data_IF_761917794389
#
_entry.id   IF_761917794389
#
_cell.length_a   1.000
_cell.length_b   1.000
_cell.length_c   1.000
_cell.angle_alpha   90.00
_cell.angle_beta   90.00
_cell.angle_gamma   90.00
#
_symmetry.space_group_name_H-M   'P 1'
#
loop_
_entity.id
_entity.type
_entity.pdbx_description
1 polymer ?
#
# COMPACT_ATOMS: atom_id res chain seq x y z
N UNK A 1 -9.14 -10.91 12.98
CA UNK A 1 -7.86 -11.15 12.61
C UNK A 1 -6.65 -10.41 12.94
N UNK A 2 -6.44 -9.65 13.05
CA UNK A 2 -4.98 -9.00 13.42
C UNK A 2 -4.71 -7.55 14.58
N UNK A 3 -6.64 -8.08 15.50
CA UNK A 3 -5.99 -7.40 16.24
C UNK A 3 -5.34 -7.71 18.27
N UNK A 4 -4.89 -8.63 17.88
CA UNK A 4 -3.92 -8.99 18.89
C UNK A 4 -2.39 -8.63 18.32
N UNK A 5 -1.94 -8.21 17.07
CA UNK A 5 -1.46 -7.35 16.77
C UNK A 5 -1.45 -5.86 16.90
N UNK A 6 -2.27 -5.29 16.29
CA UNK A 6 -2.66 -4.03 16.25
C UNK A 6 -3.16 -3.06 17.90
N UNK A 7 -3.84 -3.85 18.54
CA UNK A 7 -3.40 -3.46 19.78
C UNK A 7 -2.32 -3.11 20.65
N UNK A 8 -1.24 -3.95 20.47
CA UNK A 8 -0.30 -3.74 20.78
C UNK A 8 0.79 -2.54 19.84
N UNK A 9 0.27 -2.95 18.72
CA UNK A 9 1.02 -1.96 17.78
C UNK A 9 0.44 -1.35 17.08
N UNK A 10 -0.29 -0.54 16.87
CA UNK A 10 -1.13 -0.08 15.84
C UNK A 10 -1.29 -0.06 14.34
N UNK A 11 0.31 -0.24 13.46
CA UNK A 11 0.73 -0.09 12.24
C UNK A 11 1.57 -1.28 12.53
N UNK A 12 1.76 -2.23 12.26
CA UNK A 12 2.66 -3.31 12.56
C UNK A 12 3.63 -3.15 10.93
N UNK A 13 4.33 -3.23 10.98
CA UNK A 13 5.44 -2.88 9.81
C UNK A 13 5.96 -4.57 9.39
N UNK A 14 5.02 -5.84 8.87
CA UNK A 14 5.89 -7.00 8.64
C UNK A 14 6.49 -6.66 6.90
N UNK A 15 7.56 -7.27 6.98
CA UNK A 15 7.96 -7.75 5.57
C UNK A 15 8.25 -9.24 5.30
N UNK A 16 8.24 -9.77 3.95
CA UNK A 16 8.48 -11.08 3.50
C UNK A 16 8.91 -11.10 2.45
N UNK A 17 10.47 -12.11 2.19
CA UNK A 17 10.82 -12.19 1.26
C UNK A 17 10.52 -13.12 0.41
N UNK A 18 10.50 -12.82 -0.45
CA UNK A 18 9.41 -13.87 -1.50
C UNK A 18 10.24 -15.14 -1.86
N UNK A 19 10.11 -16.24 -1.88
CA UNK A 19 10.65 -18.13 -1.77
C UNK A 19 10.96 -17.72 -3.41
N UNK A 20 9.93 -17.29 -4.05
CA UNK A 20 10.42 -17.52 -6.17
C UNK A 20 11.14 -17.10 -6.41
N UNK A 21 11.16 -15.72 -6.17
CA UNK A 21 11.34 -14.40 -6.64
C UNK A 21 12.41 -13.44 -5.87
N UNK A 22 12.38 -13.65 -4.45
CA UNK A 22 13.33 -13.17 -3.72
C UNK A 22 12.81 -11.56 -3.64
N UNK A 23 11.93 -11.17 -4.30
CA UNK A 23 11.06 -10.08 -3.94
C UNK A 23 10.72 -9.50 -2.26
N UNK A 24 10.91 -8.27 -2.21
CA UNK A 24 10.63 -7.99 -1.08
C UNK A 24 8.55 -7.61 -1.11
N UNK A 25 8.04 -8.07 -0.06
CA UNK A 25 6.67 -8.06 -0.19
C UNK A 25 6.47 -6.99 1.41
N UNK A 26 5.66 -5.96 1.03
CA UNK A 26 5.55 -5.19 3.07
C UNK A 26 3.94 -4.74 3.16
N UNK A 27 3.80 -5.03 4.18
CA UNK A 27 2.48 -4.16 4.95
C UNK A 27 2.48 -2.64 4.69
N UNK A 28 1.46 -2.03 4.58
CA UNK A 28 1.57 -0.25 4.35
C UNK A 28 0.58 0.23 4.96
N UNK A 29 0.40 0.95 5.38
CA UNK A 29 -0.96 2.05 5.85
C UNK A 29 -2.05 0.83 6.47
N UNK A 30 -1.69 0.43 7.81
CA UNK A 30 -2.52 -0.27 8.90
C UNK A 30 -3.27 0.62 9.56
N UNK A 31 -4.41 -0.08 8.70
CA UNK A 31 -6.43 0.68 9.61
C UNK A 31 -6.72 -0.34 9.95
N UNK A 32 -6.90 -0.61 11.36
CA UNK A 32 -7.64 -1.32 12.84
C UNK A 32 -8.93 -0.84 12.32
N UNK A 33 -10.26 -1.44 12.49
CA UNK A 33 -11.23 -0.60 11.73
C UNK A 33 -11.58 0.32 10.80
N UNK A 34 -10.99 0.06 9.75
CA UNK A 34 -10.54 1.17 8.58
C UNK A 34 -11.56 0.67 7.36
N UNK A 35 -11.44 1.95 6.42
CA UNK A 35 -12.32 1.65 5.42
C UNK A 35 -11.27 2.11 4.10
N UNK A 36 -11.62 0.49 3.16
CA UNK A 36 -10.84 0.69 1.74
C UNK A 36 -11.22 2.28 1.17
N UNK A 37 -10.88 3.22 0.44
CA UNK A 37 -11.06 4.43 -0.57
C UNK A 37 -10.35 4.41 -1.57
N UNK A 38 -11.41 4.88 -2.41
CA UNK A 38 -10.63 5.17 -3.77
C UNK A 38 -9.61 6.56 -3.41
N UNK A 39 -8.20 6.51 -4.72
CA UNK A 39 -7.52 7.22 -4.42
C UNK A 39 -7.56 7.97 -5.93
N UNK A 40 -7.67 9.39 -6.65
CA UNK A 40 -7.71 9.31 -8.00
C UNK A 40 -6.67 10.62 -7.95
N UNK A 41 -5.31 10.07 -8.70
CA UNK A 41 -4.45 11.17 -9.09
C UNK A 41 -4.31 11.50 -10.78
N UNK A 42 -4.90 12.57 -11.22
CA UNK A 42 -4.66 12.78 -12.64
C UNK A 42 -5.59 11.88 -12.91
N UNK A 43 -6.78 11.46 -13.01
CA UNK A 43 -7.93 10.82 -13.66
C UNK A 43 -7.35 9.20 -13.42
N UNK A 44 -6.06 8.99 -12.94
CA UNK A 44 -6.26 7.56 -12.54
C UNK A 44 -6.93 7.02 -11.17
N UNK A 45 -7.48 6.09 -11.10
CA UNK A 45 -8.23 5.49 -9.98
C UNK A 45 -7.06 4.59 -8.87
N UNK A 46 -6.98 4.74 -7.78
CA UNK A 46 -5.87 3.83 -7.32
C UNK A 46 -6.54 3.11 -5.90
N UNK A 47 -6.29 1.89 -5.39
CA UNK A 47 -7.17 1.97 -3.99
C UNK A 47 -6.29 2.47 -2.84
N UNK A 48 -6.02 3.31 -2.05
CA UNK A 48 -6.09 3.46 -0.64
C UNK A 48 -6.96 3.12 1.23
N UNK A 49 -6.56 3.52 1.74
CA UNK A 49 -6.71 3.26 3.43
C UNK A 49 -7.27 4.29 4.41
N UNK A 50 -8.16 4.15 5.06
CA UNK A 50 -8.01 4.72 6.36
C UNK A 50 -9.22 4.36 7.55
N UNK A 51 -8.95 4.73 8.53
CA UNK A 51 -9.23 4.65 9.77
C UNK A 51 -10.22 5.84 10.35
N UNK A 52 -11.67 6.05 11.01
CA UNK A 52 -11.62 7.35 11.68
C UNK A 52 -11.71 7.33 13.29
N UNK A 53 -11.28 8.42 13.67
CA UNK A 53 -10.93 8.89 15.08
C UNK A 53 -12.14 8.95 15.76
N UNK A 54 -13.06 8.92 15.35
CA UNK A 54 -14.71 8.71 16.19
C UNK A 54 -15.02 7.21 15.96
N UNK A 55 -15.36 6.48 17.51
CA UNK A 55 -15.52 4.99 17.51
C UNK A 55 -17.28 4.72 17.09
N UNK A 56 -17.55 5.54 16.52
CA UNK A 56 -19.25 4.91 16.07
C UNK A 56 -18.82 4.79 14.81
N UNK A 57 -17.83 5.43 13.96
CA UNK A 57 -17.55 5.06 12.60
C UNK A 57 -16.48 4.14 12.20
N UNK A 58 -16.64 3.25 13.15
CA UNK A 58 -15.48 2.21 13.39
C UNK A 58 -15.84 1.38 12.74
N UNK A 59 -15.07 0.65 11.61
CA UNK A 59 -15.99 -0.96 11.03
C UNK A 59 -15.45 -1.97 11.57
N UNK A 60 -15.94 -3.43 11.14
CA UNK A 60 -15.46 -4.58 11.81
C UNK A 60 -14.27 -5.37 10.95
N UNK A 61 -13.83 -4.08 9.86
CA UNK A 61 -12.86 -4.93 9.04
C UNK A 61 -11.37 -4.14 9.56
N UNK A 62 -10.19 -4.45 9.36
CA UNK A 62 -9.19 -4.24 8.98
C UNK A 62 -8.40 -4.12 7.67
N UNK A 63 -8.01 -2.91 7.21
CA UNK A 63 -7.20 -2.87 5.93
C UNK A 63 -5.78 -2.49 6.05
N UNK A 64 -5.39 -3.15 5.39
CA UNK A 64 -3.36 -2.56 4.77
C UNK A 64 -3.18 -2.88 3.61
N UNK A 65 -2.18 -2.01 2.86
CA UNK A 65 -2.17 -2.15 1.48
C UNK A 65 -0.25 -3.44 1.51
N UNK A 66 -0.71 -4.28 0.35
CA UNK A 66 0.62 -5.28 0.24
C UNK A 66 1.25 -4.52 -1.28
N UNK A 67 2.77 -4.11 -0.81
CA UNK A 67 3.31 -3.54 -1.75
C UNK A 67 4.66 -4.26 -1.81
N UNK A 68 4.57 -4.83 -3.46
CA UNK A 68 5.62 -5.23 -4.18
C UNK A 68 6.86 -4.53 -4.25
N UNK A 69 8.40 -4.87 -3.41
CA UNK A 69 8.80 -3.88 -3.95
C UNK A 69 9.60 -4.23 -5.55
N UNK A 70 9.88 -3.40 -6.37
CA UNK A 70 10.26 -4.03 -7.85
C UNK A 70 11.84 -2.85 -7.78
N UNK A 71 12.79 -2.96 -7.90
CA UNK A 71 14.17 -2.40 -8.22
C UNK A 71 14.55 -2.64 -10.09
N UNK A 72 13.97 -1.43 -11.30
CA UNK A 72 14.42 -1.76 -12.68
C UNK A 72 15.37 -1.42 -12.88
N UNK A 73 16.23 -2.14 -13.76
CA UNK A 73 17.31 -2.13 -14.31
C UNK A 73 17.42 -1.16 -15.74
N UNK A 74 18.35 -1.32 -15.99
CA UNK A 74 18.81 -0.79 -17.77
C UNK A 74 18.26 -1.49 -18.70
N UNK A 75 17.52 -1.25 -19.41
CA UNK A 75 17.04 -0.05 -20.47
C UNK A 75 15.96 0.76 -19.70
N UNK A 76 15.27 0.40 -18.49
CA UNK A 76 13.93 0.90 -18.26
C UNK A 76 14.15 1.95 -17.24
N UNK A 77 13.81 3.02 -16.87
CA UNK A 77 14.00 4.30 -16.00
C UNK A 77 12.63 4.83 -15.23
N UNK A 78 11.47 4.66 -16.21
CA UNK A 78 10.20 5.52 -15.74
C UNK A 78 9.44 4.63 -14.99
N UNK A 79 9.79 3.77 -13.52
CA UNK A 79 8.76 3.44 -12.58
C UNK A 79 7.50 3.97 -12.35
N UNK A 80 7.58 5.06 -12.37
CA UNK A 80 5.83 5.95 -12.18
C UNK A 80 5.09 4.95 -13.67
N UNK A 81 5.32 5.38 -14.81
CA UNK A 81 4.82 5.22 -16.19
C UNK A 81 4.27 3.67 -16.08
N UNK A 82 5.67 3.15 -15.70
CA UNK A 82 5.06 1.45 -15.28
C UNK A 82 3.98 0.94 -14.31
N UNK A 83 3.69 1.67 -13.00
CA UNK A 83 2.80 1.79 -11.58
C UNK A 83 1.91 2.24 -12.58
N UNK A 84 1.46 3.38 -13.15
CA UNK A 84 0.12 4.45 -14.00
C UNK A 84 -0.46 3.20 -14.98
N UNK A 85 0.45 2.42 -15.97
CA UNK A 85 0.09 1.51 -16.85
C UNK A 85 -0.52 0.18 -16.37
N UNK A 86 0.05 -0.29 -14.81
CA UNK A 86 -1.01 -1.25 -14.18
C UNK A 86 -2.39 -0.71 -13.85
N UNK A 87 -2.74 0.54 -13.03
CA UNK A 87 -3.94 1.24 -12.26
C UNK A 87 -4.65 1.62 -13.65
N UNK A 88 -4.40 1.98 -14.88
CA UNK A 88 -4.79 2.39 -15.75
C UNK A 88 -5.48 0.93 -16.35
N UNK A 89 -5.22 -0.34 -16.27
CA UNK A 89 -5.20 -1.36 -16.94
C UNK A 89 -6.44 -1.77 -15.74
N UNK A 90 -6.44 -1.47 -14.62
CA UNK A 90 -7.31 -1.60 -13.47
C UNK A 90 -8.82 -0.49 -13.72
N UNK A 91 -8.13 0.09 -14.27
CA UNK A 91 -9.70 1.11 -14.51
C UNK A 91 -10.39 0.63 -15.36
N UNK A 92 -9.44 0.34 -16.69
CA UNK A 92 -10.02 -0.16 -17.95
C UNK A 92 -11.37 -1.45 -17.78
N UNK A 93 -10.32 -2.23 -16.82
CA UNK A 93 -11.66 -3.52 -16.83
C UNK A 93 -12.49 -3.06 -15.88
N UNK A 94 -12.76 -2.79 -15.00
CA UNK A 94 -13.36 -2.34 -13.63
C UNK A 94 -14.32 -1.03 -13.52
N UNK A 95 -13.61 0.10 -14.67
CA UNK A 95 -14.41 1.48 -14.48
C UNK A 95 -13.91 2.40 -13.06
N UNK A 96 -12.89 1.66 -12.49
CA UNK A 96 -12.65 1.87 -11.21
C UNK A 96 -11.38 1.03 -10.53
N UNK A 97 -11.74 1.02 -9.05
CA UNK A 97 -11.74 -0.01 -8.40
C UNK A 97 -12.04 -1.88 -8.63
N UNK A 98 -11.13 -2.76 -8.44
CA UNK A 98 -11.22 -4.18 -8.54
C UNK A 98 -11.37 -4.46 -7.33
N UNK A 99 -12.70 -5.61 -6.96
CA UNK A 99 -12.43 -6.12 -5.71
C UNK A 99 -12.44 -8.04 -6.33
N UNK A 100 -11.15 -8.54 -5.73
CA UNK A 100 -11.06 -10.06 -5.78
C UNK A 100 -11.25 -10.44 -4.56
N UNK A 101 -12.31 -11.90 -4.48
CA UNK A 101 -12.42 -12.67 -3.26
C UNK A 101 -10.88 -13.51 -2.99
N UNK A 102 -9.61 -13.76 -1.72
CA UNK A 102 -8.46 -14.37 -2.39
C UNK A 102 -8.78 -15.76 -2.72
N UNK A 103 -10.07 -16.14 -2.14
CA UNK A 103 -10.35 -17.93 -2.33
C UNK A 103 -10.62 -17.86 -4.20
N UNK A 104 -11.02 -16.85 -4.39
CA UNK A 104 -11.50 -16.57 -5.90
C UNK A 104 -10.37 -16.54 -6.60
N UNK A 105 -9.25 -15.83 -6.58
CA UNK A 105 -8.02 -15.24 -6.57
C UNK A 105 -7.03 -17.13 -6.98
N UNK A 106 -7.15 -17.79 -6.01
CA UNK A 106 -6.51 -18.95 -5.38
C UNK A 106 -6.83 -19.84 -6.29
N UNK A 107 -8.33 -20.01 -7.12
CA UNK A 107 -9.15 -20.78 -7.75
C UNK A 107 -8.41 -20.27 -9.16
N UNK A 108 -8.36 -19.62 -9.19
CA UNK A 108 -7.75 -19.09 -10.71
C UNK A 108 -9.43 -18.34 -11.76
N UNK A 109 -10.18 -17.84 -10.64
CA UNK A 109 -11.45 -17.61 -11.23
C UNK A 109 -12.01 -15.65 -10.36
N UNK A 110 -12.81 -15.47 -11.81
CA UNK A 110 -13.49 -14.09 -11.05
C UNK A 110 -14.37 -14.01 -9.64
N UNK A 111 -14.59 -13.08 -9.05
CA UNK A 111 -15.58 -12.45 -8.39
C UNK A 111 -16.53 -12.33 -8.80
N UNK A 112 -17.50 -12.61 -8.83
CA UNK A 112 -18.91 -11.70 -9.44
C UNK A 112 -19.75 -10.82 -8.15
N UNK A 113 -21.04 -10.74 -8.73
CA UNK A 113 -21.50 -9.91 -7.54
C UNK A 113 -22.38 -10.89 -6.90
N UNK A 114 -22.70 -11.95 -7.17
CA UNK A 114 -23.50 -13.37 -6.53
C UNK A 114 -22.32 -14.25 -5.68
N UNK A 115 -21.23 -14.47 -6.13
CA UNK A 115 -19.61 -14.68 -5.17
C UNK A 115 -19.54 -13.97 -3.91
N UNK A 116 -19.21 -12.65 -4.50
CA UNK A 116 -19.16 -11.54 -2.88
C UNK A 116 -20.20 -11.33 -2.31
N UNK A 117 -21.21 -11.46 -2.83
CA UNK A 117 -22.74 -10.93 -1.57
C UNK A 117 -22.64 -12.48 -1.11
N UNK A 118 -21.83 -13.57 -1.06
CA UNK A 118 -21.96 -15.12 -0.31
C UNK A 118 -20.71 -14.39 0.52
N UNK A 119 -19.90 -13.42 0.48
CA UNK A 119 -18.97 -13.20 1.26
C UNK A 119 -19.18 -13.14 2.64
N UNK A 120 -18.35 -13.69 3.70
CA UNK A 120 -18.55 -13.39 4.87
C UNK A 120 -18.16 -12.13 5.93
N UNK A 121 -16.96 -11.34 4.57
CA UNK A 121 -16.11 -10.36 4.56
C UNK A 121 -16.98 -9.47 4.13
N UNK A 122 -17.39 -8.18 4.34
CA UNK A 122 -18.43 -7.39 3.85
C UNK A 122 -17.52 -5.79 3.55
N UNK A 123 -17.78 -6.08 2.01
CA UNK A 123 -16.56 -4.65 1.32
C UNK A 123 -17.21 -3.38 2.02
N UNK A 124 -15.80 -2.51 2.75
CA UNK A 124 -16.17 -0.95 3.00
C UNK A 124 -16.25 -0.31 1.94
N UNK A 125 -15.66 -0.60 0.34
CA UNK A 125 -15.38 0.40 -0.33
C UNK A 125 -16.55 -0.82 -1.76
N UNK A 126 -17.66 0.13 -2.41
CA UNK A 126 -17.95 -0.05 -3.62
C UNK A 126 -17.28 0.18 -4.72
N UNK A 127 -16.56 -1.44 -4.82
CA UNK A 127 -15.65 -1.69 -5.79
C UNK A 127 -16.61 -2.77 -6.80
N UNK A 128 -15.81 -3.26 -7.68
CA UNK A 128 -15.89 -3.84 -8.97
C UNK A 128 -16.23 -5.20 -8.92
N UNK A 129 -16.30 -6.20 -8.49
CA UNK A 129 -16.36 -7.09 -8.37
C UNK A 129 -15.35 -7.85 -9.70
N UNK A 130 -14.21 -8.49 -9.93
CA UNK A 130 -13.28 -8.56 -10.94
C UNK A 130 -12.17 -9.72 -10.71
N UNK A 131 -11.48 -9.88 -11.22
CA UNK A 131 -10.08 -10.57 -11.61
C UNK A 131 -9.29 -9.91 -11.38
N UNK A 132 -8.47 -9.72 -10.62
CA UNK A 132 -6.74 -9.27 -10.34
C UNK A 132 -5.93 -9.75 -11.16
N UNK A 133 -5.81 -10.98 -11.68
CA UNK A 133 -4.82 -11.58 -12.90
C UNK A 133 -4.73 -10.99 -14.11
N UNK A 134 -5.71 -10.18 -14.66
CA UNK A 134 -5.53 -9.70 -15.46
C UNK A 134 -5.25 -7.95 -15.15
N UNK A 135 -5.22 -7.71 -14.45
CA UNK A 135 -4.39 -6.07 -14.05
C UNK A 135 -3.25 -6.40 -13.58
N UNK A 136 -2.61 -7.16 -12.32
CA UNK A 136 -1.73 -7.18 -11.65
C UNK A 136 -0.49 -7.76 -12.66
N UNK A 137 0.53 -7.92 -13.07
CA UNK A 137 1.93 -8.80 -13.53
C UNK A 137 1.62 -9.77 -12.91
N UNK A 138 2.10 -10.99 -13.33
CA UNK A 138 1.91 -12.30 -12.63
C UNK A 138 3.54 -12.55 -11.26
N UNK A 139 4.01 -11.68 -11.19
CA UNK A 139 5.53 -11.82 -10.47
C UNK A 139 4.63 -11.36 -9.16
N UNK A 140 4.46 -10.15 -9.13
CA UNK A 140 3.61 -9.24 -8.25
C UNK A 140 2.50 -10.29 -7.68
N UNK A 141 1.77 -10.16 -8.76
CA UNK A 141 0.18 -11.19 -8.09
C UNK A 141 1.04 -12.53 -7.31
N UNK A 142 2.07 -13.51 -8.02
CA UNK A 142 2.65 -14.90 -7.14
C UNK A 142 3.38 -13.66 -5.64
N UNK A 143 4.01 -13.17 -5.84
CA UNK A 143 4.38 -12.64 -4.37
C UNK A 143 3.53 -12.11 -3.21
N UNK A 144 2.18 -11.39 -3.72
CA UNK A 144 1.25 -11.02 -3.00
C UNK A 144 0.38 -12.20 -2.16
N UNK A 145 0.19 -13.05 -3.41
CA UNK A 145 -0.34 -14.49 -2.55
C UNK A 145 0.62 -15.12 -2.09
N UNK A 146 1.97 -15.62 -2.26
CA UNK A 146 2.99 -16.04 -0.93
C UNK A 146 2.93 -14.97 0.37
N UNK A 147 3.23 -13.77 0.40
CA UNK A 147 2.65 -12.76 1.41
C UNK A 147 1.27 -12.57 2.05
N UNK A 148 0.18 -13.64 1.65
CA UNK A 148 -0.42 -13.70 2.76
C UNK A 148 -0.98 -14.85 3.15
N UNK A 149 -0.13 -16.30 2.64
CA UNK A 149 0.09 -17.28 3.16
C UNK A 149 0.85 -16.64 4.29
N UNK A 150 2.27 -16.29 4.19
CA UNK A 150 2.85 -15.55 4.91
C UNK A 150 2.12 -15.37 6.44
N UNK A 151 1.55 -13.90 6.19
CA UNK A 151 1.09 -13.56 7.27
C UNK A 151 -0.22 -14.26 7.82
N UNK A 152 -0.63 -15.34 7.33
CA UNK A 152 -1.73 -16.29 7.75
C UNK A 152 -0.66 -16.97 9.05
N UNK A 153 0.77 -17.44 9.02
CA UNK A 153 0.80 -17.75 10.13
C UNK A 153 1.19 -17.24 11.33
N UNK A 154 0.72 -15.84 11.54
CA UNK A 154 1.34 -14.77 12.33
C UNK A 154 -0.69 -14.23 12.77
N UNK A 155 -1.21 -14.30 12.28
CA UNK A 155 -2.65 -14.16 12.14
C UNK A 155 -3.15 -14.73 11.29
N UNK A 156 -3.72 -15.73 11.98
CA UNK A 156 -4.25 -17.20 11.49
C UNK A 156 -6.15 -16.42 10.73
N UNK A 157 -6.38 -16.55 9.74
CA UNK A 157 -7.74 -16.13 8.78
C UNK A 157 -7.31 -15.46 7.68
N UNK A 158 -5.88 -14.98 7.52
CA UNK A 158 -5.60 -13.68 6.62
C UNK A 158 -5.97 -14.54 5.07
N UNK A 159 -5.35 -16.00 5.17
CA UNK A 159 -5.74 -16.23 4.19
C UNK A 159 -6.70 -17.40 3.67
N UNK A 160 -7.93 -16.58 4.44
CA UNK A 160 -9.47 -17.30 4.18
C UNK A 160 -9.70 -16.81 2.47
N UNK A 161 -10.56 -17.51 2.38
CA UNK A 161 -11.40 -17.64 1.18
C UNK A 161 -12.20 -16.22 0.90
N UNK A 162 -12.44 -15.79 1.84
CA UNK A 162 -13.39 -14.54 1.43
C UNK A 162 -12.68 -13.08 1.70
N UNK A 163 -10.95 -13.17 2.52
CA UNK A 163 -10.48 -11.88 2.12
C UNK A 163 -10.68 -11.26 0.96
N UNK A 164 -10.89 -10.39 1.39
CA UNK A 164 -10.95 -9.58 -0.03
C UNK A 164 -9.81 -8.26 -0.74
N UNK A 165 -9.80 -8.73 -1.47
CA UNK A 165 -8.30 -7.96 -2.18
C UNK A 165 -8.69 -6.87 -3.04
N UNK A 166 -8.44 -5.49 -2.83
CA UNK A 166 -8.61 -4.56 -3.86
C UNK A 166 -7.61 -4.04 -4.70
N UNK A 167 -7.80 -3.37 -6.05
CA UNK A 167 -6.81 -3.43 -6.52
C UNK A 167 -6.95 -2.27 -7.56
N UNK A 168 -6.05 -1.26 -7.89
CA UNK A 168 -4.75 -1.28 -7.43
C UNK A 168 -4.23 -0.39 -6.49
N UNK A 169 -3.33 -0.94 -5.65
CA UNK A 169 -2.20 0.36 -4.98
C UNK A 169 -1.00 0.27 -5.38
N UNK A 170 -0.14 1.68 -5.88
CA UNK A 170 0.68 2.44 -6.84
C UNK A 170 1.12 3.69 -6.10
N UNK A 171 2.31 3.00 -5.18
CA UNK A 171 3.05 4.10 -4.51
C UNK A 171 4.22 4.59 -5.34
N UNK A 172 4.61 6.16 -5.56
CA UNK A 172 5.11 6.86 -6.73
C UNK A 172 6.32 7.40 -5.75
N UNK A 173 7.19 6.37 -5.61
CA UNK A 173 8.10 6.79 -4.90
C UNK A 173 9.40 7.23 -5.60
N UNK A 174 9.72 8.40 -6.00
CA UNK A 174 10.43 8.97 -7.01
C UNK A 174 11.47 10.02 -7.25
N UNK A 175 11.46 10.36 -5.61
CA UNK A 175 12.07 11.77 -5.84
C UNK A 175 12.69 11.27 -4.26
N UNK A 176 14.12 11.17 -4.50
CA UNK A 176 15.32 11.19 -3.53
C UNK A 176 15.97 12.23 -4.34
N UNK A 177 16.16 13.10 -3.38
CA UNK A 177 17.28 14.81 -3.14
C UNK A 177 18.37 14.66 -2.59
N UNK A 178 19.47 14.35 -3.41
CA UNK A 178 20.53 13.91 -2.20
C UNK A 178 20.45 15.38 -1.65
N UNK A 179 20.82 14.69 -0.07
CA UNK A 179 20.58 15.69 1.05
C UNK A 179 22.29 15.37 1.71
N UNK A 180 22.95 16.18 2.67
CA UNK A 180 23.85 15.74 3.27
C UNK A 180 23.09 15.24 4.65
N UNK A 181 23.72 14.95 5.99
CA UNK A 181 23.70 14.76 7.59
C UNK A 181 22.24 15.52 7.92
N UNK A 182 22.60 17.20 7.32
CA UNK A 182 22.01 17.98 7.91
C UNK A 182 20.12 18.51 7.28
N UNK A 183 20.34 17.73 5.86
CA UNK A 183 19.75 17.34 5.28
C UNK A 183 19.15 18.80 4.13
N UNK A 184 20.54 19.52 4.09
CA UNK A 184 20.97 20.29 3.10
C UNK A 184 21.30 19.42 1.97
N UNK A 185 20.30 20.41 0.83
CA UNK A 185 21.02 19.90 -0.57
C UNK A 185 22.44 20.32 -1.36
N UNK A 186 23.07 20.22 -2.28
CA UNK A 186 24.11 21.09 -3.34
C UNK A 186 23.87 21.94 -3.13
N UNK A 187 22.95 22.74 -3.33
CA UNK A 187 22.49 24.09 -3.34
C UNK A 187 22.63 24.80 -1.69
N UNK A 188 23.57 25.31 -1.26
CA UNK A 188 23.84 26.23 0.08
C UNK A 188 22.71 26.86 0.30
N UNK A 189 22.06 26.55 1.97
CA UNK A 189 20.88 27.21 2.52
C UNK A 189 19.15 26.90 1.89
N UNK A 190 19.44 25.98 1.20
CA UNK A 190 18.68 25.09 0.39
C UNK A 190 17.87 23.78 1.45
N UNK A 191 17.05 23.45 2.04
CA UNK A 191 16.83 22.21 2.90
C UNK A 191 15.84 21.61 2.48
N UNK A 192 16.15 20.33 2.25
CA UNK A 192 14.64 19.56 1.91
C UNK A 192 14.45 18.77 2.65
N UNK A 193 13.08 18.50 3.23
CA UNK A 193 12.74 17.41 4.36
C UNK A 193 11.58 16.84 4.35
N UNK A 194 11.45 16.13 5.24
CA UNK A 194 9.91 15.30 5.14
C UNK A 194 9.78 14.68 3.85
N UNK A 195 8.90 13.58 3.34
CA UNK A 195 8.55 12.49 1.98
C UNK A 195 8.98 12.80 0.92
N UNK A 196 8.64 14.31 0.87
CA UNK A 196 9.49 15.01 -0.51
C UNK A 196 10.82 15.41 -0.70
N UNK A 197 11.55 15.20 0.53
CA UNK A 197 13.14 14.73 0.35
C UNK A 197 13.58 13.24 -0.46
N UNK A 198 12.38 12.38 0.02
CA UNK A 198 13.06 11.01 -0.02
C UNK A 198 13.23 10.16 1.22
N UNK A 199 14.20 10.57 2.03
CA UNK A 199 14.52 10.34 3.18
C UNK A 199 13.48 10.22 3.98
N UNK A 200 12.47 10.63 4.38
CA UNK A 200 11.30 9.88 5.24
C UNK A 200 10.56 9.37 4.30
N UNK A 201 9.51 8.83 5.03
CA UNK A 201 8.12 7.97 4.31
C UNK A 201 7.09 7.74 5.25
N UNK A 202 6.99 8.88 6.43
CA UNK A 202 5.84 8.24 7.43
C UNK A 202 5.91 9.99 7.98
N UNK A 203 4.64 9.91 8.61
CA UNK A 203 3.99 11.19 9.49
C UNK A 203 4.87 11.89 10.00
N UNK A 204 5.79 10.48 11.03
CA UNK A 204 6.56 11.05 12.33
C UNK A 204 7.98 11.51 12.04
N UNK A 205 8.18 10.70 11.02
CA UNK A 205 9.75 10.89 10.21
C UNK A 205 9.78 12.28 9.67
N UNK A 206 8.54 12.63 8.78
CA UNK A 206 8.14 13.93 8.39
C UNK A 206 9.02 15.01 9.40
N UNK A 207 7.89 14.91 10.31
CA UNK A 207 7.75 15.83 11.57
C UNK A 207 9.06 16.19 11.94
N UNK A 208 9.97 14.90 12.54
CA UNK A 208 10.96 14.86 13.51
C UNK A 208 12.00 15.51 12.27
N UNK A 209 12.10 15.42 11.11
CA UNK A 209 12.70 15.97 10.05
C UNK A 209 12.95 17.39 10.20
N UNK A 210 11.89 17.93 10.32
CA UNK A 210 11.16 19.43 9.91
C UNK A 210 11.94 19.82 11.74
N UNK A 211 11.07 19.46 12.51
CA UNK A 211 12.23 19.58 13.76
C UNK A 211 13.73 19.87 14.13
N UNK A 212 14.02 19.08 13.30
CA UNK A 212 15.79 18.63 13.22
C UNK A 212 16.66 19.86 12.41
N UNK A 213 15.92 19.99 11.50
CA UNK A 213 16.23 21.47 10.54
C UNK A 213 15.86 22.36 11.36
N UNK A 214 14.77 22.91 11.62
CA UNK A 214 14.69 24.23 12.36
C UNK A 214 15.46 24.19 13.71
N UNK A 215 16.13 23.05 14.70
CA UNK A 215 17.19 23.38 15.41
C UNK A 215 18.47 23.44 15.07
N UNK A 216 19.05 23.41 13.49
CA UNK A 216 20.28 23.65 13.20
C UNK A 216 20.31 24.84 12.60
N UNK A 217 18.64 25.81 12.16
CA UNK A 217 19.02 27.00 11.47
C UNK A 217 18.92 27.91 12.64
N UNK A 218 18.03 27.18 13.61
CA UNK A 218 18.00 28.71 14.93
C UNK A 218 19.44 28.69 15.55
N UNK A 219 20.72 27.25 15.23
CA UNK A 219 21.91 27.45 16.62
C UNK A 219 22.80 28.40 14.90
N UNK A 220 22.74 28.52 13.99
CA UNK A 220 23.36 29.49 13.06
C UNK A 220 22.84 30.84 12.74
N UNK A 221 21.35 31.15 12.93
CA UNK A 221 20.84 32.34 12.86
C UNK A 221 20.66 33.35 14.36
N UNK A 222 20.59 32.21 15.49
CA UNK A 222 20.95 33.07 16.42
C UNK A 222 22.31 32.84 17.00
#
# INVERSE_FOLDING_TARGET
>A
MFEHITSEVYESKVVYRTKKYGDLVRTFCMNPHGEVVNENTNGIVTVNGHSYSNPELHTENTNFALLVSNNFTEPFKNSNEYGESIARLSNMLGGGVLVQRFGDLVKGRRTNEHRLSKSFTNPTLKATPGDLSLVIPKRQLDAIIEMIYALDNIAPGSANEDTLLYGVEVKFYNSNVEVDNNLETKIKGLYVLGDGSGVTHSLSQASASGVYVARILGKKYN
#
